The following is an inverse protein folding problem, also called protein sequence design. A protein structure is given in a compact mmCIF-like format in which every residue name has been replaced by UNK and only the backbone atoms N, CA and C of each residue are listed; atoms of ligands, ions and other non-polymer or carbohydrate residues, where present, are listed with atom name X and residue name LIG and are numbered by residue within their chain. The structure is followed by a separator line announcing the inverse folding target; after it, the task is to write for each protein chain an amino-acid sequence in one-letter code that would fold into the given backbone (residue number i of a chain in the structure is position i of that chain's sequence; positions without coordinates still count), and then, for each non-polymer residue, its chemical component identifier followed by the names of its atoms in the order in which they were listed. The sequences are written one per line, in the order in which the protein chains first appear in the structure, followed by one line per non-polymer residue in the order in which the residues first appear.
data_IF_380514829310
#
_entry.id   IF_380514829310
#
_cell.length_a   1.000
_cell.length_b   1.000
_cell.length_c   1.000
_cell.angle_alpha   90.00
_cell.angle_beta   90.00
_cell.angle_gamma   90.00
#
_symmetry.space_group_name_H-M   'P 1'
#
loop_
_entity.id
_entity.type
_entity.pdbx_description
1 polymer ?
#
# COMPACT_ATOMS: atom_id res chain seq x y z
N UNK A 1 21.13 -14.14 9.84
CA UNK A 1 19.88 -13.12 9.97
C UNK A 1 19.73 -12.60 8.80
N UNK A 2 18.68 -12.70 8.76
CA UNK A 2 17.57 -11.87 7.07
C UNK A 2 16.85 -10.71 7.32
N UNK A 3 17.13 -9.44 6.86
CA UNK A 3 16.20 -8.18 6.54
C UNK A 3 15.52 -8.17 5.68
N UNK A 4 14.15 -8.39 6.06
CA UNK A 4 12.99 -8.03 4.92
C UNK A 4 12.64 -6.82 4.39
N UNK A 5 12.47 -6.31 3.57
CA UNK A 5 12.41 -4.71 3.40
C UNK A 5 10.28 -5.04 2.29
N UNK A 6 9.75 -4.56 2.67
CA UNK A 6 8.25 -4.64 1.74
C UNK A 6 7.86 -3.58 0.90
N UNK A 7 7.93 -4.01 -0.43
CA UNK A 7 7.87 -2.83 -1.61
C UNK A 7 6.57 -3.34 -2.58
N UNK A 8 6.69 -2.08 -2.94
CA UNK A 8 6.12 -1.43 -4.14
C UNK A 8 7.02 -1.64 -5.27
N UNK A 9 8.23 -0.73 -5.12
CA UNK A 9 9.32 -0.56 -6.60
C UNK A 9 8.50 -0.02 -7.26
N UNK A 10 7.54 1.15 -7.97
CA UNK A 10 6.79 1.02 -8.79
C UNK A 10 6.88 2.38 -9.26
N UNK A 11 7.73 2.66 -9.58
CA UNK A 11 9.06 2.00 -9.81
C UNK A 11 9.96 2.60 -8.70
N UNK A 12 11.13 1.60 -9.40
CA UNK A 12 12.35 1.19 -8.45
C UNK A 12 13.23 2.70 -8.69
N UNK A 13 13.74 3.38 -7.79
CA UNK A 13 14.60 4.50 -8.20
C UNK A 13 15.50 4.71 -6.76
N UNK A 14 16.26 5.72 -6.83
CA UNK A 14 17.75 6.40 -6.43
C UNK A 14 17.14 5.95 -4.63
N UNK A 15 15.73 6.50 -4.47
CA UNK A 15 15.49 6.38 -2.92
C UNK A 15 15.41 5.25 -2.40
N UNK A 16 15.10 4.17 -3.31
CA UNK A 16 15.22 2.76 -2.66
C UNK A 16 16.99 1.68 -2.77
N UNK A 17 17.83 2.76 -3.46
CA UNK A 17 18.73 2.07 -4.02
C UNK A 17 19.85 3.00 -2.28
N UNK A 18 19.60 4.01 -1.79
CA UNK A 18 20.13 4.58 -0.84
C UNK A 18 19.64 3.56 0.70
N UNK A 19 18.28 3.74 0.26
CA UNK A 19 17.75 2.67 1.30
C UNK A 19 18.77 1.01 1.52
N UNK A 20 18.24 0.98 0.76
CA UNK A 20 19.54 -0.75 0.54
C UNK A 20 21.26 -0.99 0.96
N UNK A 21 21.43 0.34 0.28
CA UNK A 21 23.21 0.80 0.60
C UNK A 21 23.01 1.37 2.16
N UNK A 22 21.88 2.00 2.89
CA UNK A 22 21.73 1.90 4.45
C UNK A 22 21.98 0.70 5.23
N UNK A 23 21.45 0.28 4.34
CA UNK A 23 20.98 -1.45 5.32
C UNK A 23 22.20 -2.12 4.78
N UNK A 24 22.92 -2.09 3.64
CA UNK A 24 24.30 -2.61 3.24
C UNK A 24 24.98 -2.38 4.36
N UNK A 25 25.44 -1.02 5.17
CA UNK A 25 26.38 -0.47 5.69
C UNK A 25 26.08 -0.74 7.16
N UNK A 26 24.98 -0.78 7.86
CA UNK A 26 24.44 -0.95 8.76
C UNK A 26 24.80 -2.42 9.22
N UNK A 27 24.19 -3.64 8.27
CA UNK A 27 24.34 -4.67 8.71
C UNK A 27 25.38 -5.81 7.50
N UNK A 28 26.19 -5.69 7.80
CA UNK A 28 27.21 -5.50 6.86
C UNK A 28 27.12 -7.48 6.20
N UNK A 29 26.82 -7.84 7.24
CA UNK A 29 26.81 -9.05 7.27
C UNK A 29 25.15 -10.20 7.25
N UNK A 30 24.01 -8.77 6.90
CA UNK A 30 23.19 -9.66 6.49
C UNK A 30 22.15 -9.73 5.54
N UNK A 31 21.64 -10.59 5.17
CA UNK A 31 20.93 -11.09 3.94
C UNK A 31 19.71 -9.78 3.56
N UNK A 32 19.43 -9.22 2.59
CA UNK A 32 18.42 -8.46 2.13
C UNK A 32 17.44 -9.59 1.56
N UNK A 33 16.45 -9.33 1.95
CA UNK A 33 15.08 -9.88 1.50
C UNK A 33 14.24 -9.04 1.14
N UNK A 34 13.60 -8.93 -0.27
CA UNK A 34 12.71 -7.96 -0.61
C UNK A 34 11.50 -9.14 -1.14
N UNK A 35 10.22 -8.31 -0.40
CA UNK A 35 8.63 -9.04 -0.41
C UNK A 35 8.05 -8.25 -1.17
N UNK A 36 8.24 -8.20 -2.66
CA UNK A 36 7.81 -6.96 -3.82
C UNK A 36 6.08 -7.51 -4.08
N UNK A 37 5.49 -6.69 -4.54
CA UNK A 37 4.11 -6.53 -5.19
C UNK A 37 4.73 -7.44 -6.28
N UNK A 38 3.47 -7.72 -6.80
CA UNK A 38 2.66 -8.56 -8.49
C UNK A 38 2.84 -7.65 -9.57
N UNK A 39 2.28 -7.99 -10.57
CA UNK A 39 1.37 -7.02 -11.33
C UNK A 39 0.96 -5.77 -10.62
N UNK A 40 -0.18 -6.00 -9.72
CA UNK A 40 -0.59 -4.95 -8.98
C UNK A 40 -0.49 -3.97 -7.66
N UNK A 41 -0.88 -3.08 -7.57
CA UNK A 41 0.09 -2.43 -5.93
C UNK A 41 -1.37 -2.11 -4.92
N UNK A 42 -0.84 -2.00 -3.82
CA UNK A 42 -1.91 -1.98 -2.43
C UNK A 42 -2.90 -1.06 -2.63
N UNK A 43 -2.84 -0.23 -4.21
CA UNK A 43 -3.76 1.27 -4.22
C UNK A 43 -4.96 0.64 -5.26
N UNK A 44 -4.41 -0.62 -5.79
CA UNK A 44 -5.33 -1.43 -6.41
C UNK A 44 -5.03 -0.51 -8.35
N UNK A 45 -3.76 -0.16 -8.19
CA UNK A 45 -3.10 0.40 -9.61
C UNK A 45 -2.63 -1.29 -10.14
N UNK A 46 -2.23 -0.51 -11.99
CA UNK A 46 -1.23 -1.77 -12.13
C UNK A 46 -0.03 -1.03 -12.22
N UNK A 47 1.57 -1.52 -11.88
CA UNK A 47 2.15 -1.69 -11.66
C UNK A 47 3.10 -1.10 -13.23
N UNK A 48 3.66 0.00 -13.24
CA UNK A 48 4.44 0.67 -14.23
C UNK A 48 5.52 -0.17 -14.94
N UNK A 49 6.11 -1.24 -14.24
CA UNK A 49 6.99 -2.42 -14.93
C UNK A 49 6.22 -3.59 -14.13
N UNK A 50 6.91 -4.84 -15.17
CA UNK A 50 6.07 -6.16 -14.55
C UNK A 50 6.99 -6.43 -13.12
N UNK A 51 6.89 -7.53 -12.57
CA UNK A 51 7.38 -8.18 -11.42
C UNK A 51 8.83 -8.56 -11.73
N UNK A 52 9.18 -9.17 -12.89
CA UNK A 52 10.56 -9.62 -13.33
C UNK A 52 11.31 -8.29 -13.59
N UNK A 53 11.15 -7.36 -14.52
CA UNK A 53 11.38 -6.01 -14.99
C UNK A 53 11.66 -5.24 -13.28
N UNK A 54 10.98 -5.38 -12.04
CA UNK A 54 11.32 -4.70 -11.31
C UNK A 54 12.39 -5.41 -10.47
N UNK A 55 11.79 -6.75 -10.42
CA UNK A 55 13.26 -7.59 -9.29
C UNK A 55 14.38 -7.70 -9.95
N UNK A 56 14.59 -7.76 -11.35
CA UNK A 56 15.95 -7.49 -12.04
C UNK A 56 16.84 -6.23 -11.29
N UNK A 57 16.53 -5.51 -11.18
CA UNK A 57 16.96 -3.59 -11.04
C UNK A 57 17.17 -3.85 -9.37
N UNK A 58 16.24 -4.47 -8.23
CA UNK A 58 16.31 -5.11 -7.42
C UNK A 58 17.50 -6.14 -6.93
N UNK A 59 17.41 -6.72 -7.46
CA UNK A 59 18.64 -7.63 -7.78
C UNK A 59 19.65 -6.91 -8.02
N UNK A 60 20.20 -6.29 -8.75
CA UNK A 60 21.08 -5.11 -8.97
C UNK A 60 22.00 -4.57 -8.49
N UNK A 61 20.80 -3.68 -7.15
CA UNK A 61 21.28 -3.05 -6.35
C UNK A 61 21.82 -3.89 -5.08
N UNK A 62 22.06 -4.87 -5.14
CA UNK A 62 22.53 -5.63 -4.26
C UNK A 62 21.71 -6.49 -3.25
N UNK A 63 20.21 -6.87 -3.05
CA UNK A 63 19.36 -7.55 -2.71
C UNK A 63 19.42 -9.19 -2.61
N UNK A 64 19.51 -10.09 -2.17
CA UNK A 64 19.64 -11.46 -2.19
C UNK A 64 18.90 -12.03 -2.64
N UNK A 65 17.65 -11.95 -1.93
CA UNK A 65 16.32 -12.35 -2.75
C UNK A 65 15.31 -11.14 -3.04
N UNK A 66 14.17 -11.64 -3.86
CA UNK A 66 13.23 -11.11 -4.09
C UNK A 66 12.24 -12.10 -4.20
N UNK A 67 11.13 -12.19 -3.41
CA UNK A 67 9.92 -12.52 -3.55
C UNK A 67 8.33 -11.86 -3.53
N UNK A 68 7.65 -12.80 -4.50
CA UNK A 68 6.53 -11.70 -4.95
C UNK A 68 5.01 -11.79 -3.82
N UNK A 69 4.80 -11.09 -3.00
CA UNK A 69 3.28 -10.98 -2.36
C UNK A 69 2.29 -11.99 -3.14
N UNK A 70 1.27 -12.39 -2.66
CA UNK A 70 0.54 -13.16 -3.21
C UNK A 70 -0.75 -11.86 -3.05
N UNK A 71 -1.59 -11.88 -4.56
CA UNK A 71 -2.36 -10.56 -4.88
C UNK A 71 -3.67 -10.79 -3.59
N UNK A 72 -4.05 -11.19 -2.99
CA UNK A 72 -4.36 -11.37 -2.12
C UNK A 72 -4.16 -10.53 -0.99
N UNK A 73 -2.97 -10.66 -0.75
CA UNK A 73 -1.97 -9.90 0.27
C UNK A 73 -1.69 -8.47 -0.06
N UNK A 74 -1.04 -8.42 -1.52
CA UNK A 74 -1.15 -6.91 -2.00
C UNK A 74 -1.65 -5.92 -2.23
N UNK A 75 -2.64 -6.28 -2.87
CA UNK A 75 -3.79 -5.63 -3.11
C UNK A 75 -5.08 -5.52 -2.28
N UNK A 76 -4.76 -5.00 -0.97
CA UNK A 76 -5.63 -4.79 -0.24
C UNK A 76 -5.92 -3.34 0.57
N UNK A 77 -6.51 -3.25 1.60
CA UNK A 77 -6.69 -2.43 2.77
C UNK A 77 -4.96 -2.53 3.69
N UNK A 78 -4.31 -1.21 4.18
CA UNK A 78 -3.16 -1.10 4.76
C UNK A 78 -2.62 -2.34 6.14
N UNK A 79 -3.85 -2.43 6.85
CA UNK A 79 -3.81 -3.37 7.88
C UNK A 79 -3.87 -5.10 7.60
N UNK A 80 -4.44 -5.42 6.27
CA UNK A 80 -4.43 -6.68 5.58
C UNK A 80 -3.24 -6.68 5.19
N UNK A 81 -2.80 -5.70 4.14
CA UNK A 81 -1.53 -6.04 3.49
C UNK A 81 -0.39 -6.02 4.39
N UNK A 82 -0.26 -4.97 5.65
CA UNK A 82 0.46 -5.49 6.33
C UNK A 82 0.74 -6.74 7.42
N UNK A 83 -0.36 -7.28 7.56
CA UNK A 83 -0.80 -8.99 7.95
C UNK A 83 0.23 -9.89 7.64
N UNK A 84 -0.77 -9.80 6.00
CA UNK A 84 -0.15 -10.88 4.97
C UNK A 84 1.28 -10.67 4.68
N UNK A 85 2.23 -9.09 4.51
CA UNK A 85 3.30 -9.33 4.09
C UNK A 85 4.31 -9.73 5.72
N UNK A 86 3.72 -8.95 6.81
CA UNK A 86 4.32 -9.72 8.04
C UNK A 86 4.50 -11.17 8.36
N UNK A 87 3.14 -11.57 7.98
CA UNK A 87 3.26 -13.20 8.26
C UNK A 87 4.12 -14.10 7.41
N UNK A 88 4.02 -13.39 5.58
CA UNK A 88 5.48 -13.62 5.26
C UNK A 88 6.98 -13.66 5.44
N UNK A 89 7.00 -12.33 6.17
CA UNK A 89 8.50 -12.26 6.44
C UNK A 89 8.95 -13.21 7.73
N UNK A 90 8.14 -13.65 8.18
CA UNK A 90 8.12 -14.56 9.35
C UNK A 90 8.06 -16.16 9.15
N UNK A 91 7.61 -16.72 8.15
CA UNK A 91 7.40 -17.71 6.98
C UNK A 91 8.77 -17.91 6.87
N UNK A 92 9.32 -17.10 6.14
CA UNK A 92 10.36 -16.54 5.54
C UNK A 92 11.56 -16.32 6.52
N UNK A 93 12.00 -16.85 7.66
CA UNK A 93 13.18 -16.58 8.95
C UNK A 93 13.64 -15.56 8.66
N UNK A 94 12.80 -14.29 8.31
CA UNK A 94 12.79 -12.75 8.57
C UNK A 94 13.49 -12.20 10.37
N UNK A 95 14.12 -12.17 10.00
CA UNK A 95 14.88 -11.45 11.37
C UNK A 95 14.16 -10.08 12.17
N UNK A 96 15.09 -8.83 10.68
CA UNK A 96 14.29 -7.87 10.99
C UNK A 96 13.52 -7.37 9.62
N UNK A 97 12.57 -6.37 10.38
CA UNK A 97 11.80 -5.37 9.52
C UNK A 97 12.42 -4.19 9.06
N UNK A 98 13.03 -3.64 7.81
CA UNK A 98 13.22 -1.98 7.61
C UNK A 98 12.38 -1.08 6.49
N UNK A 99 12.03 -0.41 6.86
CA UNK A 99 11.01 0.51 6.43
C UNK A 99 11.23 1.66 5.98
N UNK A 100 10.78 2.47 5.23
CA UNK A 100 10.94 4.37 4.89
C UNK A 100 9.37 4.72 5.61
N UNK A 101 9.75 5.80 6.50
CA UNK A 101 9.09 6.54 7.61
C UNK A 101 9.64 8.28 7.33
N UNK A 102 8.61 9.30 7.47
CA UNK A 102 8.41 10.15 7.87
C UNK A 102 8.80 10.95 9.02
N UNK A 103 8.68 9.94 10.31
CA UNK A 103 8.91 10.31 11.72
C UNK A 103 10.48 9.84 11.96
N UNK A 104 10.60 8.47 11.32
CA UNK A 104 11.56 7.93 11.81
C UNK A 104 11.94 7.76 13.26
N UNK A 105 10.78 7.19 14.37
CA UNK A 105 10.43 6.59 15.45
C UNK A 105 9.66 5.45 15.57
N UNK A 106 10.20 4.64 15.71
CA UNK A 106 10.20 3.30 15.58
C UNK A 106 9.88 2.63 17.41
N UNK A 107 9.73 3.77 18.06
CA UNK A 107 9.91 3.43 19.66
C UNK A 107 8.56 3.88 19.69
N UNK A 108 7.77 5.09 18.96
CA UNK A 108 6.84 5.47 19.26
C UNK A 108 6.01 4.52 18.54
N UNK A 109 6.05 3.93 17.75
CA UNK A 109 5.29 2.82 16.94
C UNK A 109 5.07 1.60 17.61
N UNK A 110 5.72 1.52 18.26
CA UNK A 110 6.27 0.39 19.59
C UNK A 110 4.96 0.25 20.73
N UNK A 111 4.98 1.62 21.12
CA UNK A 111 4.39 2.10 22.09
C UNK A 111 2.91 2.00 21.73
N UNK A 112 2.61 2.66 20.39
CA UNK A 112 1.22 2.30 19.81
C UNK A 112 0.25 1.12 19.89
N UNK A 113 1.58 0.46 19.05
CA UNK A 113 1.29 -1.12 18.79
C UNK A 113 0.88 -1.99 20.40
N UNK A 114 1.27 -1.51 21.27
CA UNK A 114 1.74 -2.33 22.71
C UNK A 114 0.34 -2.18 23.06
N UNK A 115 0.14 -0.58 23.28
CA UNK A 115 -0.79 0.17 23.90
C UNK A 115 -2.27 -0.33 23.37
N UNK A 116 -2.42 -0.57 21.85
CA UNK A 116 -3.36 -0.95 21.33
C UNK A 116 -3.75 -2.39 21.72
N UNK A 117 -3.06 -3.25 21.59
CA UNK A 117 -3.15 -4.63 21.82
C UNK A 117 -3.85 -4.52 23.58
N UNK A 118 -3.32 -4.00 24.41
CA UNK A 118 -3.72 -4.02 25.29
C UNK A 118 -5.05 -3.63 26.01
N UNK A 119 -4.97 -2.72 25.09
CA UNK A 119 -6.07 -1.79 25.58
C UNK A 119 -7.82 -1.86 24.13
N UNK A 120 -7.19 -3.55 23.67
CA UNK A 120 -8.31 -3.28 22.28
C UNK A 120 -9.76 -3.37 22.50
N UNK A 121 -10.40 -3.56 23.70
CA UNK A 121 -11.33 -3.76 24.37
C UNK A 121 -12.39 -1.60 23.96
N UNK A 122 -11.28 -0.95 25.05
CA UNK A 122 -11.41 0.28 25.13
C UNK A 122 -11.23 1.20 23.28
N UNK A 123 -10.27 0.74 22.63
CA UNK A 123 -10.20 1.47 21.83
C UNK A 123 -11.24 1.05 21.00
N UNK A 124 -12.01 -0.30 20.94
CA UNK A 124 -13.23 -0.54 19.98
C UNK A 124 -14.09 -0.18 20.75
N UNK A 125 -14.55 0.22 21.85
CA UNK A 125 -15.72 1.39 22.56
C UNK A 125 -15.51 2.56 22.15
N UNK A 126 -14.62 3.52 22.19
CA UNK A 126 -14.55 4.71 21.57
C UNK A 126 -14.20 4.97 20.12
N UNK A 127 -13.72 3.84 18.84
CA UNK A 127 -14.00 3.66 17.96
C UNK A 127 -15.99 3.34 17.14
N UNK A 128 -16.33 2.93 18.01
CA UNK A 128 -18.03 2.87 18.15
C UNK A 128 -18.49 4.53 18.25
N UNK A 129 -18.02 4.46 19.33
CA UNK A 129 -18.51 6.19 19.95
C UNK A 129 -17.91 7.22 18.42
N UNK A 130 -17.24 7.31 18.36
CA UNK A 130 -16.77 7.92 16.74
C UNK A 130 -17.49 7.65 15.64
N UNK A 131 -17.56 6.42 15.31
CA UNK A 131 -18.26 5.75 14.00
C UNK A 131 -19.93 6.59 14.41
N UNK A 132 -20.79 6.66 15.26
CA UNK A 132 -22.08 6.52 16.13
C UNK A 132 -22.19 8.45 15.77
N UNK A 133 -20.85 8.93 15.80
CA UNK A 133 -21.15 10.71 15.56
C UNK A 133 -21.05 10.67 13.96
N UNK A 134 -20.90 9.91 13.01
CA UNK A 134 -20.92 9.90 11.86
C UNK A 134 -19.71 10.33 11.28
N UNK A 135 -18.64 10.28 12.00
CA UNK A 135 -17.25 9.97 11.33
C UNK A 135 -17.14 9.23 10.60
N UNK A 136 -16.41 8.94 9.01
CA UNK A 136 -15.67 7.76 8.44
C UNK A 136 -14.77 7.37 9.24
N UNK A 137 -14.54 5.97 8.92
CA UNK A 137 -13.82 5.20 9.50
C UNK A 137 -12.32 5.72 9.96
N UNK A 138 -11.65 5.67 8.96
CA UNK A 138 -10.16 6.46 9.28
C UNK A 138 -10.14 7.66 10.41
N UNK A 139 -11.17 8.77 10.17
CA UNK A 139 -11.00 9.63 11.30
C UNK A 139 -11.47 9.39 12.60
N UNK A 140 -12.32 8.11 12.58
CA UNK A 140 -12.90 7.54 13.87
C UNK A 140 -11.92 6.56 14.66
N UNK A 141 -11.23 6.21 13.66
CA UNK A 141 -10.08 5.11 14.15
C UNK A 141 -8.77 6.14 14.23
N UNK A 142 -8.70 7.57 13.51
CA UNK A 142 -7.55 8.04 14.05
C UNK A 142 -7.86 9.14 15.60
N UNK A 143 -9.05 9.49 16.07
CA UNK A 143 -9.48 9.95 17.13
C UNK A 143 -9.16 9.00 17.98
N UNK A 144 -10.16 7.71 17.95
CA UNK A 144 -9.97 6.37 18.79
C UNK A 144 -8.07 6.30 19.57
N UNK A 145 -7.45 6.14 18.20
CA UNK A 145 -6.40 5.79 18.94
C UNK A 145 -5.48 7.29 19.38
N UNK A 146 -6.03 8.69 19.11
CA UNK A 146 -5.22 9.69 19.62
C UNK A 146 -5.50 9.72 21.30
N UNK A 147 -7.33 9.34 21.68
CA UNK A 147 -7.40 9.55 23.07
C UNK A 147 -7.15 8.32 23.63
N UNK A 148 -6.64 7.10 23.34
CA UNK A 148 -5.74 6.33 23.89
C UNK A 148 -4.44 6.75 24.45
N UNK A 149 -3.07 7.27 23.06
CA UNK A 149 -2.03 7.30 23.14
C UNK A 149 -1.58 8.61 23.35
N UNK A 150 -2.54 9.66 23.28
CA UNK A 150 -1.96 11.39 22.74
C UNK A 150 -1.42 11.26 21.82
N UNK A 151 -1.17 10.69 20.93
CA UNK A 151 -0.09 11.39 19.42
C UNK A 151 -1.50 10.48 18.32
N UNK A 152 -1.45 11.59 16.96
CA UNK A 152 -1.70 10.84 15.52
C UNK A 152 -0.71 10.58 14.66
N UNK A 153 -0.98 9.76 13.93
CA UNK A 153 -0.26 9.24 13.14
C UNK A 153 -1.14 9.49 11.93
N UNK A 154 -0.66 10.49 11.32
CA UNK A 154 -1.18 11.05 9.73
C UNK A 154 -0.67 10.70 8.39
N UNK A 155 1.00 10.25 8.98
CA UNK A 155 1.69 10.35 7.18
C UNK A 155 1.71 8.91 6.74
N UNK A 156 1.32 9.11 5.33
CA UNK A 156 1.16 7.94 4.82
C UNK A 156 2.01 6.72 5.23
N UNK A 157 3.32 6.80 5.21
CA UNK A 157 4.33 5.68 5.69
C UNK A 157 4.60 5.43 6.98
N UNK A 158 4.27 6.39 7.71
CA UNK A 158 4.15 6.28 8.90
C UNK A 158 2.76 5.13 9.62
N UNK A 159 2.04 5.86 8.93
CA UNK A 159 0.39 5.10 8.99
C UNK A 159 0.37 3.48 8.55
N UNK A 160 1.50 3.30 7.50
CA UNK A 160 1.75 1.85 6.88
C UNK A 160 2.59 0.87 7.42
N UNK A 161 3.74 1.92 8.20
CA UNK A 161 4.38 1.31 9.14
C UNK A 161 4.44 0.84 10.57
N UNK A 162 3.11 1.77 10.89
CA UNK A 162 2.81 1.32 12.46
C UNK A 162 1.65 0.31 11.80
N UNK A 163 0.99 -0.07 10.81
CA UNK A 163 0.26 -1.32 10.39
C UNK A 163 1.24 -2.38 10.53
N UNK A 164 2.39 -2.51 10.18
CA UNK A 164 3.73 -3.66 10.00
C UNK A 164 3.96 -3.86 11.60
N UNK A 165 3.76 -2.73 12.32
CA UNK A 165 4.55 -2.79 14.17
C UNK A 165 3.52 -3.33 14.94
N UNK A 166 2.38 -3.31 14.32
CA UNK A 166 0.96 -3.62 14.55
C UNK A 166 0.79 -4.89 14.64
N UNK A 167 0.92 -5.72 13.46
CA UNK A 167 1.15 -7.21 13.17
C UNK A 167 2.23 -7.68 13.48
N UNK A 168 3.83 -7.73 13.58
CA UNK A 168 4.16 -8.15 14.37
C UNK A 168 4.23 -8.11 15.92
N UNK A 169 3.71 -7.13 16.86
CA UNK A 169 2.85 -7.14 17.64
C UNK A 169 2.10 -8.08 18.51
N UNK A 170 0.77 -8.18 17.96
CA UNK A 170 -0.50 -9.01 17.68
C UNK A 170 0.14 -10.32 17.63
N UNK A 171 0.82 -10.93 16.63
CA UNK A 171 1.33 -12.07 16.64
C UNK A 171 2.11 -12.55 17.11
N UNK A 172 2.98 -11.73 17.98
CA UNK A 172 4.19 -12.16 18.74
C UNK A 172 5.50 -13.01 18.10
N UNK A 173 5.37 -12.01 16.50
CA UNK A 173 6.70 -12.32 15.85
C UNK A 173 7.77 -12.48 16.25
N UNK A 174 8.85 -13.02 16.45
CA UNK A 174 10.12 -12.86 16.64
C UNK A 174 10.86 -11.78 15.34
N UNK A 175 10.02 -10.60 15.48
CA UNK A 175 10.94 -9.80 13.79
C UNK A 175 10.71 -8.29 14.90
N UNK A 176 12.22 -8.00 14.59
CA UNK A 176 12.43 -6.38 15.06
C UNK A 176 12.50 -5.97 14.04
N UNK A 177 11.32 -4.40 14.08
CA UNK A 177 10.98 -3.58 12.69
C UNK A 177 12.22 -2.19 13.19
N UNK A 178 12.52 -1.57 12.13
CA UNK A 178 13.33 -0.33 12.32
C UNK A 178 12.52 0.32 11.12
N UNK A 179 13.44 1.56 11.55
CA UNK A 179 12.34 2.66 10.48
C UNK A 179 13.70 3.53 9.74
N UNK A 180 13.64 4.28 8.58
CA UNK A 180 14.60 5.16 8.37
C UNK A 180 13.94 6.37 7.58
N UNK A 181 14.50 7.13 7.89
CA UNK A 181 13.79 8.53 7.88
C UNK A 181 13.86 9.07 6.27
N UNK A 182 12.87 9.22 5.65
CA UNK A 182 12.90 9.44 3.79
C UNK A 182 13.64 10.81 3.74
N UNK A 183 14.31 10.18 2.54
CA UNK A 183 14.89 11.69 2.05
C UNK A 183 13.89 12.73 1.48
N UNK A 184 13.10 12.82 0.59
CA UNK A 184 11.53 12.93 0.05
C UNK A 184 10.03 12.11 0.30
N UNK A 185 9.31 12.91 0.66
CA UNK A 185 7.87 13.09 1.18
C UNK A 185 6.91 12.53 -0.28
N UNK A 186 5.91 11.54 0.15
CA UNK A 186 5.51 10.64 -0.89
C UNK A 186 5.10 11.46 -2.17
N UNK A 187 4.52 12.50 -1.49
CA UNK A 187 3.72 12.94 -2.61
C UNK A 187 4.29 14.46 -3.44
N UNK A 188 5.63 15.07 -2.72
CA UNK A 188 6.16 16.06 -3.45
C UNK A 188 6.46 16.22 -4.90
N UNK A 189 6.45 17.15 -4.93
CA UNK A 189 6.80 17.56 -6.57
C UNK A 189 8.35 17.95 -6.46
N UNK A 190 8.83 18.30 -5.58
CA UNK A 190 10.01 19.03 -5.04
C UNK A 190 11.24 17.43 -5.41
N UNK A 191 12.26 18.10 -6.19
CA UNK A 191 13.25 16.64 -6.31
C UNK A 191 14.58 17.50 -5.27
N UNK A 192 15.15 16.97 -4.75
CA UNK A 192 16.31 16.70 -4.14
C UNK A 192 17.41 16.54 -4.80
N UNK A 193 18.19 17.00 -5.28
CA UNK A 193 19.72 16.46 -5.84
C UNK A 193 19.17 15.26 -7.39
N UNK A 194 19.47 13.72 -7.60
CA UNK A 194 18.91 12.87 -7.46
C UNK A 194 17.84 12.03 -7.27
N UNK A 195 16.78 12.59 -5.98
CA UNK A 195 15.97 11.84 -5.78
C UNK A 195 14.48 12.60 -6.38
N UNK A 196 13.42 11.51 -6.33
CA UNK A 196 12.20 12.51 -6.90
C UNK A 196 11.22 11.08 -5.90
N UNK A 197 9.89 11.60 -5.72
CA UNK A 197 9.25 10.54 -5.20
C UNK A 197 8.50 9.84 -6.55
N UNK A 198 8.13 8.56 -5.82
CA UNK A 198 7.61 7.47 -6.85
C UNK A 198 6.38 7.94 -7.40
N UNK A 199 5.65 8.69 -7.23
CA UNK A 199 4.38 9.55 -7.49
C UNK A 199 5.28 10.42 -8.87
N UNK A 200 5.90 11.38 -8.64
CA UNK A 200 6.27 12.13 -9.63
C UNK A 200 7.07 11.44 -10.40
N UNK A 201 7.49 10.32 -10.21
CA UNK A 201 8.45 9.52 -11.42
C UNK A 201 7.07 8.91 -12.36
N UNK A 202 6.45 8.71 -11.74
CA UNK A 202 5.16 7.70 -12.34
C UNK A 202 4.32 9.10 -13.17
N UNK A 203 4.25 10.04 -12.84
CA UNK A 203 4.01 11.25 -14.24
C UNK A 203 4.80 11.77 -15.24
N UNK A 204 6.45 11.63 -14.80
CA UNK A 204 6.94 11.31 -16.00
C UNK A 204 7.30 10.40 -16.92
N UNK A 205 6.92 9.19 -16.67
CA UNK A 205 7.02 8.06 -17.33
C UNK A 205 5.76 8.32 -17.93
N UNK A 206 4.49 8.50 -17.84
CA UNK A 206 3.39 8.77 -18.30
C UNK A 206 3.65 9.81 -19.59
N UNK A 207 4.16 10.73 -19.27
CA UNK A 207 4.84 12.24 -19.90
C UNK A 207 5.33 11.32 -21.00
N UNK A 208 6.35 10.62 -20.91
CA UNK A 208 7.50 9.78 -21.66
C UNK A 208 8.93 10.99 -21.63
N UNK A 209 8.68 11.64 -20.47
CA UNK A 209 9.87 12.01 -20.03
C UNK A 209 10.67 11.26 -19.48
N UNK A 210 11.95 11.98 -19.68
CA UNK A 210 13.20 11.24 -19.16
C UNK A 210 12.87 11.11 -17.54
N UNK A 211 14.21 10.06 -16.96
CA UNK A 211 13.47 9.69 -15.74
C UNK A 211 15.11 8.95 -14.91
N UNK A 212 16.43 8.67 -15.96
CA UNK A 212 17.02 8.53 -15.67
C UNK A 212 17.78 9.11 -14.56
N UNK A 213 18.10 10.42 -14.38
CA UNK A 213 18.41 11.32 -13.20
C UNK A 213 18.02 10.75 -11.93
N UNK A 214 16.94 9.69 -11.91
CA UNK A 214 16.26 9.44 -10.23
C UNK A 214 15.90 8.43 -10.40
N UNK A 215 16.24 7.45 -11.60
CA UNK A 215 15.57 5.83 -11.94
C UNK A 215 16.81 5.06 -12.55
N UNK A 216 17.07 3.96 -12.70
CA UNK A 216 17.98 3.47 -13.58
C UNK A 216 17.10 2.18 -14.08
N UNK A 217 15.61 2.62 -13.54
CA UNK A 217 14.49 1.89 -14.70
C UNK A 217 14.78 2.24 -16.41
N UNK A 218 14.24 1.30 -17.23
CA UNK A 218 14.03 2.25 -18.50
C UNK A 218 12.74 2.07 -19.10
N UNK A 219 12.08 2.33 -19.81
CA UNK A 219 10.73 2.42 -20.54
C UNK A 219 10.82 2.71 -21.49
N UNK A 220 10.58 1.91 -22.50
CA UNK A 220 10.12 1.67 -24.35
C UNK A 220 9.31 2.25 -24.60
N UNK A 221 8.43 1.78 -24.16
CA UNK A 221 6.91 2.43 -23.96
C UNK A 221 6.39 2.66 -22.81
N UNK A 222 4.62 3.69 -22.89
CA UNK A 222 3.46 4.07 -22.32
C UNK A 222 3.28 2.37 -21.67
N UNK A 223 3.56 3.02 -19.68
CA UNK A 223 3.36 1.38 -19.56
C UNK A 223 1.53 1.99 -19.18
N UNK A 224 0.45 0.65 -19.08
CA UNK A 224 -0.77 0.76 -19.15
C UNK A 224 -1.41 1.30 -17.49
N UNK A 225 -2.27 1.61 -17.47
CA UNK A 225 -3.10 2.43 -16.80
C UNK A 225 -4.67 1.49 -16.25
N UNK A 226 -4.67 1.49 -15.12
CA UNK A 226 -6.16 1.26 -14.69
C UNK A 226 -7.28 1.78 -15.23
N UNK A 227 -7.02 3.12 -15.07
CA UNK A 227 -7.87 3.65 -16.23
C UNK A 227 -8.29 3.48 -17.54
N UNK A 228 -7.15 2.78 -17.93
CA UNK A 228 -7.26 2.44 -19.47
C UNK A 228 -8.50 1.47 -19.57
N UNK A 229 -8.61 0.48 -18.97
CA UNK A 229 -9.88 -0.60 -18.49
C UNK A 229 -11.07 -0.36 -17.70
N UNK A 230 -11.30 1.43 -18.04
CA UNK A 230 -12.51 1.52 -17.21
C UNK A 230 -13.65 1.16 -17.92
N UNK A 231 -13.61 1.18 -19.54
CA UNK A 231 -15.11 0.87 -20.40
C UNK A 231 -15.21 -0.48 -19.92
N UNK A 232 -14.26 -1.88 -19.96
CA UNK A 232 -13.90 -3.10 -19.81
C UNK A 232 -15.05 -2.98 -18.44
N UNK A 233 -14.30 -2.51 -17.36
CA UNK A 233 -14.78 -2.44 -16.40
C UNK A 233 -16.53 -2.07 -16.21
N UNK A 234 -17.05 -0.59 -16.78
CA UNK A 234 -18.05 -0.17 -17.24
C UNK A 234 -18.82 -1.15 -17.45
N UNK A 235 -18.22 -2.11 -18.59
CA UNK A 235 -19.41 -2.84 -19.11
C UNK A 235 -19.49 -3.98 -18.63
N UNK A 236 -18.69 -4.91 -17.50
CA UNK A 236 -18.81 -5.92 -16.53
C UNK A 236 -19.63 -5.66 -15.41
N UNK A 237 -19.74 -4.29 -15.27
CA UNK A 237 -20.83 -3.81 -13.89
C UNK A 237 -22.30 -4.00 -14.45
N UNK A 238 -22.70 -3.54 -16.08
CA UNK A 238 -23.52 -3.35 -16.37
C UNK A 238 -23.90 -5.02 -16.41
N UNK A 239 -23.36 -5.76 -17.22
CA UNK A 239 -23.90 -7.13 -18.04
C UNK A 239 -24.04 -8.17 -16.65
N UNK A 240 -23.00 -7.70 -15.68
CA UNK A 240 -22.83 -8.53 -14.44
C UNK A 240 -24.25 -8.46 -13.31
N UNK A 241 -25.46 -9.51 -13.12
CA UNK A 241 -26.15 -9.22 -12.19
C UNK A 241 -25.94 -8.78 -10.77
N UNK A 242 -27.13 -8.02 -10.27
CA UNK A 242 -26.73 -7.60 -8.64
C UNK A 242 -26.28 -8.68 -7.72
N UNK A 243 -26.57 -9.77 -7.97
CA UNK A 243 -26.16 -11.22 -7.42
C UNK A 243 -24.92 -11.55 -7.10
N UNK A 244 -24.20 -11.53 -8.88
CA UNK A 244 -22.92 -11.61 -8.87
C UNK A 244 -22.39 -11.31 -8.40
N UNK A 245 -22.31 -9.50 -8.78
CA UNK A 245 -21.72 -8.70 -8.05
C UNK A 245 -21.33 -8.78 -7.01
N UNK A 246 -22.51 -8.94 -5.92
CA UNK A 246 -22.65 -9.37 -4.50
C UNK A 246 -21.50 -9.73 -3.64
N UNK A 247 -20.87 -10.84 -4.97
CA UNK A 247 -20.30 -12.25 -4.86
C UNK A 247 -18.41 -11.39 -4.57
N UNK A 248 -18.75 -10.41 -5.64
CA UNK A 248 -16.73 -10.28 -5.24
C UNK A 248 -16.30 -10.00 -4.83
N UNK A 249 -14.96 -10.17 -4.15
CA UNK A 249 -14.71 -9.74 -2.92
C UNK A 249 -14.42 -8.18 -2.54
N UNK A 250 -14.07 -7.52 -1.48
CA UNK A 250 -14.63 -6.18 -0.95
C UNK A 250 -15.68 -5.51 -1.71
N UNK A 251 -16.71 -5.93 -1.82
CA UNK A 251 -18.06 -5.44 -2.21
C UNK A 251 -18.83 -5.93 -0.74
N UNK A 252 -19.00 -5.14 -0.16
CA UNK A 252 -20.42 -4.95 0.79
C UNK A 252 -21.39 -4.62 0.40
N UNK A 253 -22.71 -5.10 1.01
CA UNK A 253 -23.98 -5.21 0.71
C UNK A 253 -24.21 -3.43 0.49
N UNK A 254 -24.89 -3.18 -0.51
CA UNK A 254 -25.06 -2.30 -0.98
C UNK A 254 -24.67 -1.86 -2.31
N UNK A 255 -23.78 -1.66 -1.99
CA UNK A 255 -22.63 -1.01 -3.38
C UNK A 255 -22.44 -1.74 -4.76
N UNK A 256 -23.09 -2.78 -5.12
CA UNK A 256 -22.77 -3.64 -6.40
C UNK A 256 -24.03 -2.79 -6.50
N UNK A 257 -25.17 -2.06 -5.80
CA UNK A 257 -26.40 -1.39 -6.55
C UNK A 257 -26.20 -0.01 -6.67
N UNK A 258 -24.83 0.83 -5.71
CA UNK A 258 -24.31 1.87 -5.73
C UNK A 258 -23.39 2.07 -7.40
N UNK A 259 -22.95 0.73 -7.75
CA UNK A 259 -21.85 0.72 -8.76
C UNK A 259 -22.73 0.98 -10.09
N UNK A 260 -23.78 0.17 -10.00
CA UNK A 260 -24.93 0.05 -11.40
C UNK A 260 -25.31 1.19 -11.58
N UNK A 261 -25.69 2.13 -10.22
CA UNK A 261 -26.16 3.31 -10.77
C UNK A 261 -25.27 4.59 -11.41
N UNK A 262 -24.20 4.07 -10.93
CA UNK A 262 -22.75 5.29 -10.98
C UNK A 262 -21.97 5.23 -12.71
N UNK A 263 -22.05 4.08 -12.96
CA UNK A 263 -21.48 3.05 -14.30
C UNK A 263 -22.11 3.85 -15.34
N UNK A 264 -23.03 4.13 -15.13
CA UNK A 264 -24.50 4.94 -16.16
C UNK A 264 -24.33 6.75 -16.66
N UNK A 265 -23.73 7.26 -15.33
CA UNK A 265 -23.95 8.33 -14.85
C UNK A 265 -22.34 8.70 -15.17
N UNK A 266 -21.83 8.11 -15.18
CA UNK A 266 -19.84 8.50 -15.19
C UNK A 266 -19.08 8.42 -16.30
N UNK A 267 -18.41 9.00 -16.99
CA UNK A 267 -17.96 9.52 -18.10
C UNK A 267 -16.44 8.33 -18.62
N UNK A 268 -15.99 9.29 -17.15
CA UNK A 268 -14.49 8.18 -17.23
C UNK A 268 -14.40 7.44 -16.09
N UNK A 269 -12.83 7.17 -15.45
CA UNK A 269 -12.62 6.39 -14.36
C UNK A 269 -12.77 7.73 -12.81
N UNK A 270 -12.33 8.75 -13.22
CA UNK A 270 -12.34 10.00 -12.55
C UNK A 270 -13.18 10.66 -11.87
N UNK A 271 -14.16 10.76 -13.14
CA UNK A 271 -15.88 10.63 -12.35
C UNK A 271 -16.34 9.52 -11.77
N UNK A 272 -16.13 8.35 -12.26
CA UNK A 272 -17.01 7.27 -11.43
C UNK A 272 -15.88 7.02 -10.18
N UNK A 273 -14.72 7.20 -9.76
CA UNK A 273 -14.45 7.10 -8.68
C UNK A 273 -14.90 7.91 -7.52
N UNK A 274 -14.92 9.60 -7.99
CA UNK A 274 -15.24 11.07 -7.40
C UNK A 274 -16.72 10.61 -7.01
N UNK A 275 -17.55 10.17 -7.70
CA UNK A 275 -19.20 9.57 -7.47
C UNK A 275 -18.72 8.23 -6.58
N UNK A 276 -18.34 7.48 -6.90
CA UNK A 276 -18.57 6.37 -5.73
C UNK A 276 -18.22 6.70 -4.33
N UNK A 277 -17.05 7.16 -4.22
CA UNK A 277 -16.45 7.71 -2.84
C UNK A 277 -17.76 8.28 -2.02
N UNK A 278 -17.36 8.18 -1.02
CA UNK A 278 -18.46 8.21 0.12
C UNK A 278 -17.69 8.39 1.84
N UNK A 279 -18.64 9.13 2.61
CA UNK A 279 -18.28 8.79 3.54
C UNK A 279 -17.64 7.20 4.20
N UNK A 280 -18.62 6.31 3.43
CA UNK A 280 -18.28 4.83 4.01
C UNK A 280 -17.39 4.78 3.31
N UNK A 281 -17.02 4.61 1.82
CA UNK A 281 -16.10 4.14 1.05
C UNK A 281 -15.07 5.41 0.08
N UNK A 282 -13.91 4.92 0.86
CA UNK A 282 -12.71 5.69 0.64
C UNK A 282 -12.53 5.74 -0.92
N UNK A 283 -12.16 6.28 -1.95
CA UNK A 283 -11.45 6.50 -3.18
C UNK A 283 -10.43 4.81 -3.58
N UNK A 284 -9.42 4.94 -2.25
CA UNK A 284 -8.76 3.67 -2.31
C UNK A 284 -9.33 2.38 -2.62
N UNK A 285 -10.48 2.20 -1.50
CA UNK A 285 -11.46 1.03 -1.80
C UNK A 285 -11.88 0.65 -2.83
N UNK A 286 -12.65 2.02 -3.50
CA UNK A 286 -13.28 1.99 -5.10
C UNK A 286 -12.13 1.19 -5.90
N UNK A 287 -11.08 2.24 -6.31
CA UNK A 287 -10.26 1.72 -6.65
C UNK A 287 -9.93 0.14 -6.75
N UNK A 288 -9.50 -0.50 -5.83
CA UNK A 288 -9.03 -2.06 -5.57
C UNK A 288 -10.90 -2.60 -6.08
N UNK A 289 -11.47 -2.40 -5.78
CA UNK A 289 -13.32 -3.27 -5.81
C UNK A 289 -13.15 -3.30 -7.40
N UNK A 290 -12.79 -1.85 -7.95
CA UNK A 290 -12.71 -2.18 -9.73
C UNK A 290 -11.72 -2.81 -9.91
N UNK A 291 -10.87 -3.33 -9.92
CA UNK A 291 -9.95 -4.27 -10.33
C UNK A 291 -10.08 -5.12 -9.65
N UNK A 292 -10.62 -5.68 -9.02
CA UNK A 292 -11.29 -6.82 -8.51
C UNK A 292 -12.74 -7.23 -9.03
N UNK A 293 -13.49 -6.30 -9.96
CA UNK A 293 -14.25 -6.62 -10.60
C UNK A 293 -13.57 -7.17 -12.28
N UNK A 294 -12.72 -6.71 -12.12
CA UNK A 294 -12.38 -6.33 -13.91
C UNK A 294 -11.49 -8.05 -14.03
N UNK A 295 -10.72 -8.40 -12.84
CA UNK A 295 -10.21 -9.42 -12.55
C UNK A 295 -11.20 -11.20 -12.42
N UNK A 296 -12.36 -10.67 -11.91
CA UNK A 296 -14.01 -11.57 -11.32
C UNK A 296 -13.50 -12.64 -10.03
N UNK A 297 -12.58 -11.77 -8.87
CA UNK A 297 -12.25 -12.18 -7.95
C UNK A 297 -13.32 -12.73 -6.83
N UNK A 298 -13.66 -13.45 -6.17
CA UNK A 298 -15.30 -13.45 -5.53
C UNK A 298 -14.53 -13.87 -4.12
N UNK A 299 -15.43 -13.63 -3.14
CA UNK A 299 -15.44 -13.77 -1.57
C UNK A 299 -14.94 -15.12 -0.98
#
# INVERSE_FOLDING_TARGET
MAIGIIAEYNPFHNGHIYMINYIKNKFPNEEIIVFMSGKYTQRGEIAVASFETRKKYVLEAGVSKVYELPFETSTQAAHIFAQGAIKMLYEYNVDKLIFGSETNDIDLFYKIANTLKNNEQEYNLKLKEFLKQGLGFPNASSLALKSLVGYEIVMPNDILGLEYVKAIVNNNYNIQAYCLKRTINFHSEFTLENFASASYLRTLIYKSEDISKYSPMIFETIPDRIENYYEEFKQKVISTSKEELAKISLISEGLENRFKKIVLEAQDYDSFVNKANSKRYTSSRIKRIMLYILLDIKK
#
